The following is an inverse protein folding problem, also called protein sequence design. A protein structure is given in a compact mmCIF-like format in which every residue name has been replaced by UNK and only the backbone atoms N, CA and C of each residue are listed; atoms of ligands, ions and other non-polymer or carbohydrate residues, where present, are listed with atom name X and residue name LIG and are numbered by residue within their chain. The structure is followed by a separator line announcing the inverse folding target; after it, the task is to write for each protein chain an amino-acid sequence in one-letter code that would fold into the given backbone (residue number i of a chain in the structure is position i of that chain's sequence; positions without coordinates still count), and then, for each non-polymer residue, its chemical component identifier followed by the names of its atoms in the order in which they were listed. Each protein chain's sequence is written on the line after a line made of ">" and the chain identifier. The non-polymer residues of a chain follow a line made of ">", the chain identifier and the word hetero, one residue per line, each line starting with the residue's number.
data_IF_294110253593
#
_entry.id   IF_294110253593
#
_cell.length_a   1.000
_cell.length_b   1.000
_cell.length_c   1.000
_cell.angle_alpha   90.00
_cell.angle_beta   90.00
_cell.angle_gamma   90.00
#
_symmetry.space_group_name_H-M   'P 1'
#
loop_
_entity.id
_entity.type
_entity.pdbx_description
1 polymer ?
#
# COMPACT_ATOMS: atom_id res chain seq x y z
N UNK A 1 27.66 15.89 -32.03
CA UNK A 1 26.27 15.44 -31.53
C UNK A 1 24.83 15.82 -31.92
N UNK A 2 24.31 14.64 -31.54
CA UNK A 2 22.99 14.63 -32.23
C UNK A 2 21.50 15.26 -31.32
N UNK A 3 21.30 16.72 -31.33
CA UNK A 3 20.10 17.36 -31.44
C UNK A 3 18.99 16.98 -30.73
N UNK A 4 19.03 15.59 -31.04
CA UNK A 4 17.66 15.21 -30.46
C UNK A 4 17.86 14.31 -28.93
N UNK A 5 19.51 13.55 -29.40
CA UNK A 5 19.68 13.32 -28.08
C UNK A 5 20.40 14.10 -26.76
N UNK A 6 20.53 15.43 -27.17
CA UNK A 6 21.17 16.38 -26.41
C UNK A 6 19.40 17.54 -26.00
N UNK A 7 18.67 17.42 -26.53
CA UNK A 7 17.11 17.56 -26.06
C UNK A 7 16.72 16.55 -25.15
N UNK A 8 16.69 15.45 -25.14
CA UNK A 8 16.18 14.33 -24.28
C UNK A 8 17.28 14.02 -23.26
N UNK A 9 18.41 14.07 -23.11
CA UNK A 9 19.23 14.22 -21.84
C UNK A 9 18.93 15.11 -20.96
N UNK A 10 18.59 16.80 -21.94
CA UNK A 10 18.64 17.67 -20.78
C UNK A 10 17.25 17.47 -20.27
N UNK A 11 16.34 17.24 -20.40
CA UNK A 11 15.20 17.00 -20.09
C UNK A 11 14.88 15.91 -18.89
N UNK A 12 15.67 14.76 -19.20
CA UNK A 12 15.57 13.89 -18.72
C UNK A 12 16.43 13.70 -16.95
N UNK A 13 17.54 14.77 -17.48
CA UNK A 13 18.35 15.26 -16.41
C UNK A 13 17.72 15.94 -15.55
N UNK A 14 17.00 16.83 -16.07
CA UNK A 14 16.01 18.09 -15.31
C UNK A 14 15.70 17.36 -14.25
N UNK A 15 14.73 16.10 -14.87
CA UNK A 15 13.29 15.43 -13.87
C UNK A 15 13.84 14.86 -13.26
N UNK A 16 15.32 13.86 -13.44
CA UNK A 16 16.12 12.98 -13.09
C UNK A 16 16.36 13.67 -11.58
N UNK A 17 17.36 14.99 -11.53
CA UNK A 17 17.14 15.85 -10.52
C UNK A 17 16.42 16.35 -9.50
N UNK A 18 14.97 16.84 -10.42
CA UNK A 18 13.99 17.30 -9.37
C UNK A 18 13.34 16.02 -8.55
N UNK A 19 13.33 14.85 -9.05
CA UNK A 19 12.86 13.60 -8.74
C UNK A 19 13.96 12.95 -6.95
N UNK A 20 15.51 13.08 -7.67
CA UNK A 20 16.49 12.59 -6.91
C UNK A 20 16.52 13.84 -5.60
N UNK A 21 16.39 14.82 -5.97
CA UNK A 21 16.14 16.06 -4.48
C UNK A 21 15.09 15.63 -4.06
N UNK A 22 14.18 15.40 -3.95
CA UNK A 22 12.86 15.13 -3.39
C UNK A 22 12.47 13.84 -2.81
N UNK A 23 13.52 12.61 -3.55
CA UNK A 23 14.07 11.39 -2.95
C UNK A 23 14.84 11.96 -1.61
N UNK A 24 15.93 12.79 -1.70
CA UNK A 24 16.77 12.83 -0.56
C UNK A 24 15.93 13.98 0.28
N UNK A 25 15.44 14.99 -0.04
CA UNK A 25 14.96 15.42 1.41
C UNK A 25 13.81 14.85 2.03
N UNK A 26 12.78 14.33 1.12
CA UNK A 26 12.44 12.99 2.08
C UNK A 26 12.96 11.78 2.83
N UNK A 27 14.07 11.43 2.35
CA UNK A 27 15.08 10.68 3.28
C UNK A 27 15.27 11.01 4.57
N UNK A 28 15.89 12.48 4.68
CA UNK A 28 15.85 13.08 6.13
C UNK A 28 14.61 13.37 6.99
N UNK A 29 13.29 13.15 6.32
CA UNK A 29 11.85 13.39 7.03
C UNK A 29 11.46 11.66 7.35
N UNK A 30 12.03 10.53 6.62
CA UNK A 30 11.61 9.01 6.68
C UNK A 30 10.36 8.99 6.16
N UNK A 31 10.13 7.75 5.83
CA UNK A 31 8.71 7.48 5.93
C UNK A 31 7.87 8.33 5.99
N UNK A 32 6.50 8.44 6.32
CA UNK A 32 5.57 8.84 6.98
C UNK A 32 4.69 7.71 7.14
N UNK A 33 4.54 7.08 8.78
CA UNK A 33 4.52 5.92 9.04
C UNK A 33 3.09 5.31 8.06
N UNK A 34 2.64 5.84 7.55
CA UNK A 34 1.13 5.24 6.63
C UNK A 34 0.79 5.62 5.11
N UNK A 35 1.53 5.60 4.45
CA UNK A 35 1.71 6.78 2.73
C UNK A 35 1.74 5.51 2.34
N UNK A 36 2.11 4.00 2.65
CA UNK A 36 2.34 2.78 1.90
C UNK A 36 1.73 2.16 2.82
N UNK A 37 1.23 2.04 3.43
CA UNK A 37 0.47 1.26 4.06
C UNK A 37 -1.24 0.32 3.04
N UNK A 38 -2.24 1.37 2.68
CA UNK A 38 -2.93 0.93 1.42
C UNK A 38 -2.18 0.21 0.36
N UNK A 39 -1.35 0.71 0.29
CA UNK A 39 -0.52 0.07 -1.35
C UNK A 39 -0.15 -1.77 -1.15
N UNK A 40 0.92 -1.77 0.83
CA UNK A 40 1.49 -2.95 1.05
C UNK A 40 -0.02 -4.16 1.52
N UNK A 41 -1.26 -3.38 2.14
CA UNK A 41 -2.43 -4.11 2.32
C UNK A 41 -3.01 -4.48 0.85
N UNK A 42 -2.69 -3.88 0.10
CA UNK A 42 -3.42 -4.31 -1.35
C UNK A 42 -2.95 -5.55 -2.08
N UNK A 43 -1.39 -4.88 -1.83
CA UNK A 43 -0.26 -6.50 -2.30
C UNK A 43 -0.34 -7.51 -1.51
N UNK A 44 -0.53 -8.01 0.11
CA UNK A 44 -0.86 -8.85 0.67
C UNK A 44 -2.22 -9.42 0.57
N UNK A 45 -3.13 -8.85 0.01
CA UNK A 45 -4.31 -8.90 -0.50
C UNK A 45 -4.54 -9.75 -1.87
N UNK A 46 -3.88 -9.33 -2.40
CA UNK A 46 -3.90 -9.93 -3.98
C UNK A 46 -2.92 -10.96 -3.59
N UNK A 47 -1.87 -10.86 -2.97
CA UNK A 47 -0.87 -12.57 -2.77
C UNK A 47 -1.61 -13.65 -2.15
N UNK A 48 -2.53 -12.74 -0.94
CA UNK A 48 -3.39 -13.85 -0.33
C UNK A 48 -4.51 -14.52 -1.29
N UNK A 49 -5.33 -13.97 -2.24
CA UNK A 49 -6.25 -13.94 -3.24
C UNK A 49 -5.75 -14.98 -4.70
N UNK A 50 -4.18 -14.38 -4.58
CA UNK A 50 -3.90 -15.73 -6.00
C UNK A 50 -3.39 -16.63 -5.47
N UNK A 51 -2.99 -16.96 -4.31
CA UNK A 51 -2.78 -18.25 -3.49
C UNK A 51 -4.33 -19.01 -3.02
N UNK A 52 -5.17 -18.25 -2.42
CA UNK A 52 -6.45 -19.02 -2.51
C UNK A 52 -7.02 -19.74 -4.14
N UNK A 53 -6.77 -19.04 -4.74
CA UNK A 53 -7.14 -19.59 -6.41
C UNK A 53 -6.21 -20.50 -6.56
N UNK A 54 -4.76 -20.32 -6.44
CA UNK A 54 -3.97 -21.62 -7.41
C UNK A 54 -4.21 -22.49 -6.36
N UNK A 55 -3.94 -22.81 -4.91
CA UNK A 55 -3.52 -23.83 -3.87
C UNK A 55 -5.06 -24.32 -3.53
N UNK A 56 -6.29 -23.36 -3.91
CA UNK A 56 -7.68 -24.28 -3.49
C UNK A 56 -8.02 -23.43 -2.20
N UNK A 57 -8.98 -22.60 -1.85
CA UNK A 57 -9.62 -22.53 -0.58
C UNK A 57 -8.86 -23.66 0.73
N UNK A 58 -8.53 -23.68 1.35
CA UNK A 58 -8.31 -24.13 2.63
C UNK A 58 -9.50 -23.35 3.46
N UNK A 59 -10.83 -24.04 3.58
CA UNK A 59 -11.80 -23.77 4.58
C UNK A 59 -11.19 -24.14 5.95
N UNK A 60 -10.80 -23.10 6.50
CA UNK A 60 -10.52 -22.70 7.96
C UNK A 60 -10.10 -21.62 8.61
N UNK A 61 -11.41 -20.78 8.40
CA UNK A 61 -11.23 -19.64 9.74
C UNK A 61 -12.74 -19.03 9.86
N UNK A 62 -13.39 -19.95 10.44
CA UNK A 62 -14.57 -19.62 11.11
C UNK A 62 -14.48 -20.19 13.03
N UNK A 63 -14.51 -19.04 14.03
CA UNK A 63 -14.05 -18.69 15.15
C UNK A 63 -12.71 -17.87 14.94
N UNK A 64 -13.09 -16.66 15.46
CA UNK A 64 -13.74 -16.16 16.39
C UNK A 64 -13.81 -14.24 16.70
N UNK A 65 -15.49 -14.72 16.25
CA UNK A 65 -16.50 -13.46 16.69
C UNK A 65 -17.63 -14.06 17.04
N UNK A 66 -17.31 -15.18 17.64
CA UNK A 66 -19.04 -15.87 18.46
C UNK A 66 -18.78 -15.61 20.02
N UNK A 67 -18.47 -14.43 20.53
CA UNK A 67 -18.73 -14.28 22.01
C UNK A 67 -18.77 -12.87 22.03
N UNK A 68 -19.94 -12.32 22.23
CA UNK A 68 -20.27 -11.02 23.19
C UNK A 68 -21.72 -11.11 23.06
N UNK A 69 -22.20 -11.06 24.91
CA UNK A 69 -23.19 -11.38 25.14
C UNK A 69 -24.47 -10.33 24.85
N UNK A 70 -25.88 -10.80 24.45
CA UNK A 70 -26.95 -10.24 24.72
C UNK A 70 -26.89 -10.02 26.18
N UNK A 71 -27.51 -8.51 26.88
CA UNK A 71 -27.85 -7.85 27.65
C UNK A 71 -29.08 -7.37 26.95
N UNK A 72 -29.85 -7.36 26.78
CA UNK A 72 -31.61 -6.94 27.39
C UNK A 72 -32.10 -5.63 27.80
N UNK A 73 -33.17 -6.00 27.09
CA UNK A 73 -33.89 -4.64 26.97
C UNK A 73 -33.88 -3.86 28.35
N UNK A 74 -34.01 -2.59 28.15
CA UNK A 74 -35.55 -1.44 28.91
C UNK A 74 -35.33 -0.20 28.57
N UNK A 75 -36.44 0.29 28.12
CA UNK A 75 -36.90 1.43 28.47
C UNK A 75 -36.16 2.70 28.58
N UNK A 76 -36.51 4.30 27.87
CA UNK A 76 -36.36 5.38 28.14
C UNK A 76 -37.15 5.64 29.27
N UNK A 77 -36.66 6.84 30.26
CA UNK A 77 -37.54 7.99 30.22
C UNK A 77 -36.96 8.85 28.82
#
# INVERSE_FOLDING_TARGET
>A
MDPRTDKLVRRTTMVATITASYFLLTADYGPQPNFLDPIKDALLSAERSVKGFVFGQDKKVQDETSKLPSTAAEKHP
#
